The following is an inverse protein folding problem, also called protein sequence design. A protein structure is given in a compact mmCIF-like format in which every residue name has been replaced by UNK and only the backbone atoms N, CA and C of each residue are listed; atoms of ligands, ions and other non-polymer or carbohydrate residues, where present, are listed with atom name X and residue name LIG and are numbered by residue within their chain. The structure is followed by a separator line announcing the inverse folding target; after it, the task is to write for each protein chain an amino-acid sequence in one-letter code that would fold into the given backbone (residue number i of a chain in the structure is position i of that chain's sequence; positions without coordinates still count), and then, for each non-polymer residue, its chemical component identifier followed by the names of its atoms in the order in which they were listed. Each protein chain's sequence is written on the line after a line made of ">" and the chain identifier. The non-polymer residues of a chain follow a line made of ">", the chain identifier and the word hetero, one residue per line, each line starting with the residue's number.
data_IF_403842734694
#
_entry.id   IF_403842734694
#
_cell.length_a   1.000
_cell.length_b   1.000
_cell.length_c   1.000
_cell.angle_alpha   90.00
_cell.angle_beta   90.00
_cell.angle_gamma   90.00
#
_symmetry.space_group_name_H-M   'P 1'
#
loop_
_entity.id
_entity.type
_entity.pdbx_description
1 polymer ?
#
# COMPACT_ATOMS: atom_id res chain seq x y z
N UNK A 1 37.91 -6.00 26.98
CA UNK A 1 36.49 -5.23 27.75
C UNK A 1 36.23 -4.24 26.24
N UNK A 2 37.41 -3.25 26.05
CA UNK A 2 36.85 -2.15 25.53
C UNK A 2 36.47 -2.69 23.63
N UNK A 3 37.38 -3.40 23.54
CA UNK A 3 36.58 -4.07 22.00
C UNK A 3 35.13 -4.23 21.53
N UNK A 4 34.81 -5.64 22.89
CA UNK A 4 33.65 -5.94 23.01
C UNK A 4 32.43 -4.69 22.50
N UNK A 5 32.74 -3.95 23.73
CA UNK A 5 31.71 -2.79 23.80
C UNK A 5 31.87 -1.73 22.27
N UNK A 6 33.02 -1.48 21.51
CA UNK A 6 33.02 -0.99 20.90
C UNK A 6 32.70 -1.67 19.42
N UNK A 7 32.59 -2.70 19.45
CA UNK A 7 31.55 -4.12 18.43
C UNK A 7 30.41 -4.07 18.88
N UNK A 8 29.98 -4.18 20.34
CA UNK A 8 28.67 -4.25 20.30
C UNK A 8 27.99 -2.70 20.41
N UNK A 9 28.92 -1.97 19.92
CA UNK A 9 27.94 -0.28 19.76
C UNK A 9 27.76 -0.16 18.33
N UNK A 10 28.68 -0.58 17.21
CA UNK A 10 29.09 -0.63 16.27
C UNK A 10 27.43 -1.56 15.61
N UNK A 11 27.57 -2.96 16.04
CA UNK A 11 26.58 -3.56 15.67
C UNK A 11 25.17 -3.17 16.17
N UNK A 12 24.97 -2.66 17.22
CA UNK A 12 23.61 -2.26 17.74
C UNK A 12 23.12 -1.14 16.49
N UNK A 13 24.24 0.02 15.91
CA UNK A 13 24.01 1.08 15.23
C UNK A 13 23.75 0.60 13.47
N UNK A 14 24.53 -0.91 13.21
CA UNK A 14 24.10 -1.19 11.89
C UNK A 14 22.58 -1.74 11.81
N UNK A 15 22.45 -2.77 13.06
CA UNK A 15 21.44 -3.35 12.80
C UNK A 15 20.01 -2.92 12.90
N UNK A 16 20.16 -1.55 13.58
CA UNK A 16 19.00 -0.83 13.74
C UNK A 16 18.34 -0.24 12.51
N UNK A 17 16.97 -0.28 12.41
CA UNK A 17 15.86 -1.00 11.43
C UNK A 17 15.79 0.34 11.02
N UNK A 18 16.43 1.74 10.68
CA UNK A 18 15.99 3.18 10.11
C UNK A 18 16.26 2.99 8.71
N UNK A 19 17.06 2.09 8.04
CA UNK A 19 16.56 2.13 6.51
C UNK A 19 15.80 1.65 5.96
N UNK A 20 14.73 0.90 7.06
CA UNK A 20 13.65 -0.05 6.61
C UNK A 20 12.31 1.06 6.32
N UNK A 21 12.02 1.91 7.73
CA UNK A 21 11.24 2.91 7.55
C UNK A 21 11.21 3.84 6.07
N UNK A 22 12.44 3.47 5.75
CA UNK A 22 12.47 4.44 3.83
C UNK A 22 12.27 3.85 2.68
N UNK A 23 11.85 2.40 2.81
CA UNK A 23 11.09 1.47 2.07
C UNK A 23 9.69 1.61 2.12
N UNK A 24 9.39 1.76 3.36
CA UNK A 24 7.57 1.99 3.40
C UNK A 24 7.08 3.71 3.11
N UNK A 25 6.20 3.58 1.54
CA UNK A 25 5.82 4.48 1.13
C UNK A 25 4.29 4.74 1.59
N UNK A 26 3.71 5.79 2.06
CA UNK A 26 2.79 6.78 2.16
C UNK A 26 2.04 6.97 0.73
N UNK A 27 0.78 7.82 -0.14
CA UNK A 27 0.25 8.54 -1.16
C UNK A 27 0.69 9.59 -0.60
N UNK A 28 0.82 10.85 -1.28
CA UNK A 28 1.11 12.45 -1.10
C UNK A 28 -0.44 13.03 -0.44
N UNK A 29 -1.15 12.02 -1.06
CA UNK A 29 -2.29 12.83 -0.41
C UNK A 29 -3.17 11.67 -0.18
N UNK A 30 -4.16 11.87 0.98
CA UNK A 30 -5.39 11.01 1.41
C UNK A 30 -6.70 11.94 0.61
N UNK A 31 -7.40 10.86 0.26
CA UNK A 31 -8.48 11.10 -0.70
C UNK A 31 -9.94 10.45 0.34
N UNK A 32 -11.18 11.40 -0.01
CA UNK A 32 -12.30 11.30 0.42
C UNK A 32 -13.21 10.47 -0.60
N UNK A 33 -13.93 9.74 -0.84
CA UNK A 33 -15.01 9.34 -1.79
C UNK A 33 -15.61 8.52 -1.28
N UNK A 34 -16.97 8.64 -1.93
CA UNK A 34 -18.38 7.13 -1.55
C UNK A 34 -17.84 6.13 -1.76
N UNK A 35 -17.82 4.98 -1.22
CA UNK A 35 -17.52 3.80 -1.48
C UNK A 35 -18.65 2.72 -0.46
N UNK A 36 -19.54 2.01 -1.50
CA UNK A 36 -20.57 0.63 -1.00
C UNK A 36 -21.65 1.77 -0.37
N UNK A 37 -21.87 3.13 -0.43
CA UNK A 37 -22.53 4.00 0.15
C UNK A 37 -22.43 4.40 1.39
N UNK A 38 -20.94 4.63 1.75
CA UNK A 38 -20.55 5.28 2.65
C UNK A 38 -19.23 6.28 2.48
N UNK A 39 -19.33 7.18 3.44
CA UNK A 39 -18.04 8.32 2.47
C UNK A 39 -16.91 7.56 3.59
N UNK A 40 -15.71 7.61 2.96
CA UNK A 40 -14.75 6.96 3.24
C UNK A 40 -13.39 8.07 3.39
N UNK A 41 -12.77 8.08 4.11
CA UNK A 41 -11.61 8.86 4.12
C UNK A 41 -10.29 7.24 3.72
N UNK A 42 -9.21 8.13 2.59
CA UNK A 42 -8.57 6.70 2.08
C UNK A 42 -6.73 7.00 1.91
N UNK A 43 -6.11 6.83 2.54
CA UNK A 43 -5.23 7.10 1.89
C UNK A 43 -4.03 5.53 1.70
N UNK A 44 -3.10 5.27 0.85
CA UNK A 44 -2.29 4.60 0.17
C UNK A 44 -0.90 4.31 1.03
N UNK A 45 -0.62 2.76 1.30
CA UNK A 45 0.75 2.04 1.80
C UNK A 45 0.91 1.32 1.04
N UNK A 46 2.66 1.18 0.62
CA UNK A 46 3.38 0.45 0.28
C UNK A 46 4.60 -0.29 0.63
N UNK A 47 4.91 -1.43 0.34
CA UNK A 47 6.42 -1.56 0.94
C UNK A 47 6.96 -1.65 -0.24
N UNK A 48 8.64 -1.18 -0.79
CA UNK A 48 9.38 -1.11 -1.96
C UNK A 48 10.11 -2.78 -1.71
N UNK A 49 10.01 -3.44 -0.84
CA UNK A 49 10.83 -4.40 -0.75
C UNK A 49 10.16 -5.48 -1.00
N UNK A 50 10.93 -6.79 -1.52
CA UNK A 50 10.11 -8.09 -1.27
C UNK A 50 9.89 -9.19 -0.51
N UNK A 51 10.93 -8.80 0.76
CA UNK A 51 10.93 -9.21 2.21
C UNK A 51 10.00 -8.41 2.70
N UNK A 52 9.13 -9.33 3.77
CA UNK A 52 7.93 -9.11 4.77
C UNK A 52 8.21 -8.03 5.67
N UNK A 53 7.35 -7.28 6.12
CA UNK A 53 6.89 -6.46 7.43
C UNK A 53 6.00 -7.30 7.80
N UNK A 54 6.69 -8.52 9.10
CA UNK A 54 5.85 -9.08 10.05
C UNK A 54 4.97 -8.50 10.95
N UNK A 55 3.95 -8.92 11.32
CA UNK A 55 3.23 -8.22 12.22
C UNK A 55 2.58 -6.64 11.79
N UNK A 56 2.48 -6.37 10.57
CA UNK A 56 2.37 -5.07 10.25
C UNK A 56 0.85 -4.65 10.71
N UNK A 57 0.98 -3.37 11.38
CA UNK A 57 0.01 -2.62 11.81
C UNK A 57 -0.09 -1.39 11.41
N UNK A 58 -1.62 -0.81 11.11
CA UNK A 58 -1.83 0.41 11.04
C UNK A 58 -2.41 1.51 11.85
N UNK A 59 -1.69 2.54 12.29
CA UNK A 59 -2.73 3.29 13.07
C UNK A 59 -2.77 4.77 12.82
N UNK A 60 -4.06 5.41 12.88
CA UNK A 60 -4.23 7.13 12.50
C UNK A 60 -4.50 7.69 13.51
N UNK A 61 -4.07 8.71 13.58
CA UNK A 61 -4.51 9.93 14.65
C UNK A 61 -4.74 11.41 13.94
N UNK A 62 -6.38 12.03 14.26
CA UNK A 62 -6.56 13.08 14.26
C UNK A 62 -5.83 14.34 14.89
N UNK A 63 -4.97 15.06 15.10
CA UNK A 63 -4.03 16.02 15.35
C UNK A 63 -5.06 17.66 15.05
N UNK A 64 -6.08 18.33 16.19
CA UNK A 64 -6.11 19.24 15.45
C UNK A 64 -6.95 20.23 17.81
N UNK A 65 -6.39 21.69 17.71
CA UNK A 65 -6.61 22.45 18.29
C UNK A 65 -7.58 22.09 18.81
N UNK A 66 -8.43 22.22 20.48
CA UNK A 66 -10.35 21.71 20.26
C UNK A 66 -10.45 22.46 21.59
N UNK A 67 -11.20 22.95 21.68
CA UNK A 67 -11.81 23.54 23.04
C UNK A 67 -13.15 22.95 23.47
N UNK A 68 -13.14 22.80 25.18
CA UNK A 68 -14.25 21.76 25.57
C UNK A 68 -15.61 22.32 25.95
N UNK A 69 -16.21 22.05 26.28
CA UNK A 69 -17.45 22.69 26.56
C UNK A 69 -17.67 23.87 27.60
N UNK A 70 -16.74 23.05 28.95
CA UNK A 70 -16.38 23.79 30.20
C UNK A 70 -15.42 24.61 29.84
N UNK A 71 -14.72 25.19 28.55
CA UNK A 71 -14.29 26.14 27.92
C UNK A 71 -12.96 26.22 27.97
N UNK A 72 -12.19 24.41 28.64
CA UNK A 72 -10.67 24.46 28.22
C UNK A 72 -10.28 24.61 26.87
N UNK A 73 -9.10 25.15 26.78
CA UNK A 73 -8.00 25.12 25.32
C UNK A 73 -7.54 23.77 25.43
N UNK A 74 -7.84 22.74 24.53
CA UNK A 74 -6.63 21.82 24.82
C UNK A 74 -5.58 21.75 23.07
N UNK A 75 -4.63 22.39 23.20
CA UNK A 75 -3.31 22.62 21.93
C UNK A 75 -3.26 21.39 21.32
N UNK A 76 -3.10 20.75 20.11
CA UNK A 76 -3.22 19.51 19.14
C UNK A 76 -3.76 18.38 20.08
N UNK A 77 -5.34 18.57 20.40
CA UNK A 77 -5.50 17.61 20.68
C UNK A 77 -5.67 16.36 20.07
N UNK A 78 -5.04 15.17 20.25
CA UNK A 78 -4.95 13.86 19.49
C UNK A 78 -6.21 12.53 20.39
N UNK A 79 -7.03 12.66 18.81
CA UNK A 79 -7.98 11.55 18.68
C UNK A 79 -7.40 10.80 17.59
N UNK A 80 -8.16 9.07 17.72
CA UNK A 80 -7.88 8.35 17.62
C UNK A 80 -9.18 7.77 15.85
N UNK A 81 -8.36 7.75 14.93
CA UNK A 81 -9.41 7.74 13.65
C UNK A 81 -9.09 5.82 13.54
N UNK A 82 -10.54 5.41 13.79
CA UNK A 82 -10.81 3.87 13.32
C UNK A 82 -10.12 3.62 11.88
N UNK A 83 -9.34 2.75 11.63
CA UNK A 83 -8.98 2.41 10.53
C UNK A 83 -9.43 0.36 10.23
N UNK A 84 -10.39 0.04 11.13
CA UNK A 84 -10.13 -1.41 11.30
C UNK A 84 -9.91 -2.07 13.02
N UNK A 85 -9.84 -1.61 13.79
CA UNK A 85 -9.33 -1.52 15.19
C UNK A 85 -10.20 -2.42 15.94
N UNK A 86 -11.79 -2.40 15.68
CA UNK A 86 -12.64 -3.26 16.25
C UNK A 86 -12.79 -4.60 15.59
N UNK A 87 -12.81 -4.68 13.88
CA UNK A 87 -12.54 -6.32 13.15
C UNK A 87 -11.34 -6.54 13.10
N UNK A 88 -9.90 -6.17 13.21
CA UNK A 88 -8.90 -6.41 13.55
C UNK A 88 -7.96 -6.08 11.99
N UNK A 89 -8.59 -5.28 11.22
CA UNK A 89 -7.84 -5.13 9.70
C UNK A 89 -7.60 -4.16 9.83
N UNK A 90 -6.61 -3.66 11.04
CA UNK A 90 -5.82 -2.79 10.99
C UNK A 90 -4.11 -3.19 11.26
N UNK A 91 -4.58 -5.15 11.27
CA UNK A 91 -3.33 -5.76 10.81
C UNK A 91 -3.20 -6.08 9.39
N UNK A 92 -2.06 -5.64 8.60
CA UNK A 92 -1.57 -5.78 7.57
C UNK A 92 -0.92 -7.08 6.63
N UNK A 93 -1.76 -7.34 5.76
CA UNK A 93 -0.75 -8.49 4.80
C UNK A 93 -0.37 -7.72 3.89
N UNK A 94 0.94 -6.73 3.99
CA UNK A 94 1.51 -5.81 2.86
C UNK A 94 1.80 -6.29 2.13
N UNK A 95 1.91 -6.74 1.14
CA UNK A 95 2.83 -7.14 -0.14
C UNK A 95 2.51 -6.29 -1.37
N UNK A 96 1.34 -6.65 -1.53
CA UNK A 96 1.33 -4.90 -2.52
C UNK A 96 0.68 -4.06 -2.19
N UNK A 97 1.04 -2.99 -2.61
CA UNK A 97 0.15 -1.94 -2.17
C UNK A 97 -1.14 -1.69 -1.84
N UNK A 98 -1.69 -1.21 -0.29
CA UNK A 98 -3.01 -1.17 0.52
C UNK A 98 -4.09 -0.21 0.29
N UNK A 99 -4.49 0.31 0.19
CA UNK A 99 -5.55 1.64 0.39
C UNK A 99 -6.44 1.25 1.71
N UNK A 100 -5.61 2.56 3.11
CA UNK A 100 -6.31 2.15 4.14
C UNK A 100 -7.48 2.92 4.05
N UNK A 101 -8.73 2.72 4.66
CA UNK A 101 -10.29 3.08 4.63
C UNK A 101 -10.33 3.20 6.10
N UNK A 102 -10.77 4.58 6.05
CA UNK A 102 -11.29 4.59 7.62
C UNK A 102 -12.89 5.27 7.08
N UNK A 103 -13.97 4.26 7.40
CA UNK A 103 -15.34 4.60 7.29
C UNK A 103 -15.81 5.71 8.05
N UNK A 104 -16.30 6.82 7.79
CA UNK A 104 -16.97 8.05 8.30
C UNK A 104 -18.08 7.74 8.29
N UNK A 105 -18.50 7.20 10.02
CA UNK A 105 -19.70 6.72 10.57
C UNK A 105 -19.79 7.99 12.21
N UNK A 106 -20.56 7.69 12.29
CA UNK A 106 -20.79 8.41 13.66
C UNK A 106 -20.13 8.55 14.82
N UNK A 107 -19.45 8.15 14.85
CA UNK A 107 -17.95 8.28 15.94
C UNK A 107 -17.10 8.85 14.95
N UNK A 108 -16.45 9.10 13.81
CA UNK A 108 -15.63 9.43 13.23
C UNK A 108 -16.04 11.16 13.28
N UNK A 109 -14.46 11.42 13.93
CA UNK A 109 -14.08 13.13 13.64
C UNK A 109 -14.83 13.95 12.66
N UNK A 110 -15.29 13.37 11.38
CA UNK A 110 -15.29 13.71 10.33
C UNK A 110 -17.13 13.63 10.13
N UNK A 111 -17.45 13.13 10.91
CA UNK A 111 -18.92 12.80 10.22
C UNK A 111 -20.19 13.54 10.17
N UNK A 112 -19.51 15.09 11.20
CA UNK A 112 -20.56 16.33 10.29
C UNK A 112 -19.56 17.26 9.51
N UNK A 113 -18.58 16.83 8.96
CA UNK A 113 -17.91 17.70 8.37
C UNK A 113 -18.17 17.70 6.67
N UNK A 114 -18.94 18.87 6.04
CA UNK A 114 -19.04 18.67 4.53
C UNK A 114 -17.17 18.96 3.82
N UNK A 115 -17.51 19.33 2.54
CA UNK A 115 -16.38 19.73 1.64
C UNK A 115 -15.80 20.88 2.40
N UNK A 116 -17.07 21.72 2.10
CA UNK A 116 -16.82 23.55 1.81
C UNK A 116 -15.87 23.55 3.78
N UNK A 117 -16.58 22.31 4.75
CA UNK A 117 -15.71 22.65 6.28
C UNK A 117 -14.51 22.36 6.45
N UNK A 118 -14.43 21.43 5.42
CA UNK A 118 -13.03 20.68 5.76
C UNK A 118 -12.26 21.68 4.96
N UNK A 119 -12.29 22.21 4.30
CA UNK A 119 -11.65 23.48 3.54
C UNK A 119 -11.00 24.74 4.75
N UNK A 120 -12.13 24.84 5.69
CA UNK A 120 -11.68 26.12 6.87
C UNK A 120 -11.18 25.10 7.81
N UNK A 121 -11.08 24.09 7.72
CA UNK A 121 -10.59 23.42 9.53
C UNK A 121 -9.35 23.31 9.28
N UNK A 122 -8.54 23.47 10.54
CA UNK A 122 -7.21 23.52 10.63
C UNK A 122 -6.98 21.70 11.41
N UNK A 123 -6.39 21.05 10.63
CA UNK A 123 -5.65 19.69 11.35
C UNK A 123 -4.63 19.12 10.71
N UNK A 124 -4.41 17.92 11.02
CA UNK A 124 -3.52 16.95 10.35
C UNK A 124 -4.11 15.72 10.96
N UNK A 125 -3.58 14.43 9.66
CA UNK A 125 -4.02 13.15 10.42
C UNK A 125 -2.68 12.56 10.11
N UNK A 126 -1.78 12.27 11.59
CA UNK A 126 -0.85 11.02 11.29
C UNK A 126 -1.11 9.89 11.29
N UNK A 127 -0.61 9.51 10.03
CA UNK A 127 -0.63 8.03 10.25
C UNK A 127 0.70 7.11 10.60
N UNK A 128 0.60 6.26 11.28
CA UNK A 128 1.88 5.21 11.65
C UNK A 128 1.51 3.79 11.50
N UNK A 129 2.51 3.50 10.76
CA UNK A 129 2.91 2.01 10.44
C UNK A 129 3.83 1.22 10.75
N UNK A 130 3.51 0.42 11.80
CA UNK A 130 4.35 -0.24 13.13
C UNK A 130 4.41 -1.97 12.02
N UNK A 131 5.36 -2.73 12.11
CA UNK A 131 5.94 -4.22 12.51
C UNK A 131 7.08 -4.42 13.01
N UNK A 132 7.55 -5.58 12.57
CA UNK A 132 8.66 -6.32 12.39
C UNK A 132 9.38 -6.76 11.06
N UNK A 133 11.01 -6.01 10.99
CA UNK A 133 11.56 -6.67 9.97
C UNK A 133 12.06 -7.88 9.83
N UNK A 134 11.57 -8.61 9.09
CA UNK A 134 11.89 -10.03 8.98
C UNK A 134 13.31 -10.65 8.79
N UNK A 135 14.14 -9.99 8.16
CA UNK A 135 15.84 -10.53 8.33
C UNK A 135 16.16 -10.21 9.90
N UNK A 136 15.49 -9.50 10.93
CA UNK A 136 16.52 -8.60 11.88
C UNK A 136 15.75 -8.92 13.32
N UNK A 137 14.36 -9.15 13.01
CA UNK A 137 13.48 -8.90 14.17
C UNK A 137 13.16 -8.00 15.00
N UNK A 138 13.81 -7.02 14.40
CA UNK A 138 13.40 -5.63 15.14
C UNK A 138 12.22 -4.86 14.46
N UNK A 139 11.53 -4.10 15.58
CA UNK A 139 10.56 -3.20 15.18
C UNK A 139 10.75 -2.01 14.53
N UNK A 140 10.06 -1.51 13.35
CA UNK A 140 10.25 -0.52 12.61
C UNK A 140 8.98 0.42 12.79
N UNK A 141 8.90 1.44 12.55
CA UNK A 141 8.09 2.46 12.47
C UNK A 141 8.13 3.33 12.09
N UNK A 142 7.02 3.30 10.40
CA UNK A 142 7.07 4.45 9.82
C UNK A 142 5.88 5.36 9.87
N UNK A 143 5.96 6.63 9.87
CA UNK A 143 5.13 7.87 9.72
C UNK A 143 5.21 8.56 8.83
N UNK A 144 3.87 9.32 8.62
CA UNK A 144 3.77 10.29 7.90
C UNK A 144 2.62 11.24 8.11
N UNK A 145 1.96 12.30 7.52
CA UNK A 145 0.72 13.18 7.95
C UNK A 145 0.49 13.67 6.72
N UNK A 146 -0.74 13.92 6.71
CA UNK A 146 -1.97 14.65 5.83
C UNK A 146 -2.36 16.00 6.56
N UNK A 147 -2.11 17.15 5.94
CA UNK A 147 -2.82 18.68 6.13
C UNK A 147 -4.22 18.64 5.30
N UNK A 148 -4.97 19.49 6.07
CA UNK A 148 -5.99 19.53 5.58
C UNK A 148 -6.02 20.09 3.83
N UNK A 149 -4.71 20.55 3.39
CA UNK A 149 -4.50 21.01 1.99
C UNK A 149 -4.40 19.58 1.31
N UNK A 150 -4.26 18.44 1.84
CA UNK A 150 -3.76 17.51 1.22
C UNK A 150 -4.69 16.16 1.18
N UNK A 151 -6.38 16.57 1.82
CA UNK A 151 -6.86 15.65 2.21
C UNK A 151 -7.98 16.44 0.81
N UNK A 152 -8.10 15.49 -0.17
CA UNK A 152 -8.58 15.63 -1.16
C UNK A 152 -10.00 15.04 -1.67
N UNK A 153 -11.34 16.10 -1.49
CA UNK A 153 -12.24 15.40 -1.67
C UNK A 153 -13.48 15.64 -3.32
N UNK A 154 -13.85 13.99 -3.38
CA UNK A 154 -14.07 13.59 -4.45
C UNK A 154 -12.97 13.00 -5.26
N UNK A 155 -12.08 12.29 -4.60
CA UNK A 155 -11.35 11.20 -5.59
C UNK A 155 -10.81 10.13 -4.95
N UNK A 156 -10.22 9.08 -6.16
CA UNK A 156 -9.63 8.27 -5.56
C UNK A 156 -8.82 7.91 -6.78
N UNK A 157 -8.00 6.76 -5.70
CA UNK A 157 -6.79 6.47 -6.19
C UNK A 157 -6.82 5.67 -7.64
N UNK A 158 -5.80 5.69 -8.43
CA UNK A 158 -5.47 5.01 -9.67
C UNK A 158 -4.99 3.08 -9.73
N UNK A 159 -5.43 2.70 -9.98
CA UNK A 159 -5.06 1.28 -9.86
C UNK A 159 -3.97 0.80 -9.81
N UNK A 160 -2.78 0.10 -9.07
CA UNK A 160 -1.29 0.18 -9.40
C UNK A 160 -1.08 -1.68 -9.73
N UNK A 161 -1.90 -1.90 -9.57
CA UNK A 161 -1.82 -4.04 -9.65
C UNK A 161 -2.49 -4.37 -11.37
N UNK A 162 -1.19 -4.50 -12.40
CA UNK A 162 -2.01 -5.59 -13.68
C UNK A 162 -1.55 -7.19 -13.15
N UNK A 163 -2.46 -8.01 -14.13
CA UNK A 163 -1.96 -9.30 -14.18
C UNK A 163 -1.27 -9.45 -15.76
N UNK A 164 0.15 -9.80 -15.60
CA UNK A 164 1.13 -9.78 -16.73
C UNK A 164 1.98 -11.29 -16.43
N UNK A 165 1.61 -12.22 -17.72
CA UNK A 165 2.04 -14.04 -17.61
C UNK A 165 1.97 -14.37 -16.58
N UNK A 166 0.50 -14.50 -15.46
CA UNK A 166 0.46 -15.46 -14.47
C UNK A 166 1.08 -14.51 -12.91
N UNK A 167 1.75 -13.48 -13.19
CA UNK A 167 1.80 -12.45 -12.22
C UNK A 167 1.66 -11.56 -12.13
N UNK A 168 1.38 -11.18 -10.59
CA UNK A 168 0.51 -9.47 -10.29
C UNK A 168 2.23 -8.52 -10.41
N UNK A 169 1.85 -7.84 -11.14
CA UNK A 169 2.80 -6.69 -11.23
C UNK A 169 2.51 -5.29 -10.99
N UNK A 170 3.17 -4.33 -9.97
CA UNK A 170 2.36 -3.44 -9.44
C UNK A 170 3.53 -2.07 -10.35
N UNK A 171 3.02 -1.11 -10.73
CA UNK A 171 3.16 -0.05 -11.33
C UNK A 171 3.18 0.96 -10.16
N UNK A 172 4.15 1.31 -9.80
CA UNK A 172 4.67 2.54 -8.39
C UNK A 172 4.86 3.66 -9.09
N UNK A 173 4.36 4.10 -10.49
CA UNK A 173 4.25 5.48 -11.33
C UNK A 173 3.04 5.94 -11.06
N UNK A 174 1.92 5.57 -10.86
CA UNK A 174 0.56 5.60 -10.81
C UNK A 174 0.36 5.32 -8.65
N UNK A 175 1.80 5.42 -8.16
CA UNK A 175 1.50 4.79 -6.93
C UNK A 175 0.63 6.20 -5.79
N UNK A 176 1.06 6.88 -6.65
CA UNK A 176 0.34 8.45 -5.62
C UNK A 176 -0.44 9.21 -6.84
N UNK A 177 -1.35 8.55 -7.59
CA UNK A 177 -1.73 8.81 -8.74
C UNK A 177 -3.37 8.92 -8.67
N UNK A 178 -4.15 9.92 -8.27
CA UNK A 178 -5.56 10.01 -8.02
C UNK A 178 -6.42 10.56 -9.38
N UNK A 179 -7.13 10.32 -9.24
CA UNK A 179 -8.49 10.54 -10.55
C UNK A 179 -9.81 11.52 -9.62
N UNK A 180 -10.40 12.19 -9.83
CA UNK A 180 -11.55 12.84 -9.43
C UNK A 180 -12.87 12.17 -9.87
N UNK A 181 -13.57 11.55 -9.07
CA UNK A 181 -15.00 10.84 -9.31
C UNK A 181 -15.97 11.70 -8.60
N UNK A 182 -17.27 11.47 -9.11
CA UNK A 182 -18.74 12.13 -8.95
C UNK A 182 -18.58 11.49 -7.04
N UNK A 183 -18.52 12.29 -6.53
CA UNK A 183 -18.87 12.15 -4.34
C UNK A 183 -19.77 13.80 -4.50
N UNK A 184 -20.80 13.23 -2.98
CA UNK A 184 -21.42 14.37 -2.39
C UNK A 184 -20.52 15.19 -2.16
N UNK A 185 -21.09 16.49 -1.93
CA UNK A 185 -20.47 17.72 -1.33
C UNK A 185 -20.63 18.04 -0.04
N UNK A 186 -22.15 16.81 0.30
CA UNK A 186 -22.56 17.38 1.94
C UNK A 186 -21.93 16.23 3.00
N UNK A 187 -21.89 16.54 4.18
CA UNK A 187 -21.39 15.81 4.54
C UNK A 187 -21.89 14.00 4.67
N UNK A 188 -20.93 13.58 5.72
CA UNK A 188 -21.34 11.91 5.98
C UNK A 188 -22.80 11.93 6.77
N UNK A 189 -23.09 12.50 7.52
CA UNK A 189 -24.12 12.75 8.48
C UNK A 189 -25.29 12.68 7.61
N UNK A 190 -25.34 14.16 6.60
CA UNK A 190 -26.49 14.54 5.72
C UNK A 190 -26.49 13.57 4.73
N UNK A 191 -25.45 12.48 4.25
CA UNK A 191 -25.46 11.60 3.16
C UNK A 191 -26.28 10.16 3.69
N UNK A 192 -26.15 10.12 5.07
CA UNK A 192 -26.44 8.85 5.80
C UNK A 192 -27.93 9.77 5.70
N UNK A 193 -28.85 9.90 6.20
CA UNK A 193 -30.32 10.74 6.41
C UNK A 193 -30.79 10.59 4.91
N UNK A 194 -29.93 11.10 3.80
CA UNK A 194 -30.80 11.11 2.30
C UNK A 194 -30.40 9.26 2.17
N UNK A 195 -29.83 8.80 2.36
CA UNK A 195 -30.22 7.38 2.10
C UNK A 195 -31.09 6.57 3.00
N UNK A 196 -31.89 7.20 4.22
CA UNK A 196 -32.48 6.67 4.76
C UNK A 196 -34.03 7.01 4.55
N UNK A 197 -33.88 7.81 3.53
CA UNK A 197 -35.36 8.28 3.43
C UNK A 197 -35.79 8.32 1.75
N UNK A 198 -34.59 7.91 1.25
CA UNK A 198 -34.94 7.11 -0.73
C UNK A 198 -34.52 5.32 0.02
N UNK A 199 -35.29 4.40 -0.33
CA UNK A 199 -35.57 3.12 0.12
C UNK A 199 -35.10 2.99 -1.57
N UNK A 200 -33.71 2.50 -1.58
CA UNK A 200 -33.69 1.49 -3.36
C UNK A 200 -34.33 2.01 -4.23
N UNK A 201 -34.35 2.85 -5.37
CA UNK A 201 -34.38 2.54 -6.68
C UNK A 201 -33.81 1.06 -6.98
N UNK A 202 -34.70 0.46 -7.61
CA UNK A 202 -33.55 -0.75 -8.52
C UNK A 202 -32.57 -0.74 -8.94
N UNK A 203 -31.33 -1.37 -8.74
CA UNK A 203 -29.79 -1.38 -9.33
C UNK A 203 -29.94 -0.85 -10.74
N UNK A 204 -29.35 0.71 -11.46
CA UNK A 204 -29.36 0.45 -12.63
C UNK A 204 -28.38 -0.30 -12.64
N UNK A 205 -28.28 -0.97 -14.31
CA UNK A 205 -27.45 -2.23 -14.34
C UNK A 205 -26.34 -1.35 -14.69
N UNK A 206 -24.93 -1.70 -13.81
CA UNK A 206 -23.65 -2.00 -14.16
C UNK A 206 -23.46 -1.41 -15.37
N UNK A 207 -23.04 -0.95 -16.01
CA UNK A 207 -22.16 -0.58 -17.34
C UNK A 207 -20.44 -1.08 -17.00
N UNK A 208 -20.27 -2.46 -16.51
CA UNK A 208 -19.22 -3.05 -16.27
C UNK A 208 -18.90 -2.10 -17.71
N UNK A 209 -17.41 -1.78 -18.49
CA UNK A 209 -17.03 -1.76 -19.50
C UNK A 209 -16.86 -3.36 -19.57
N UNK A 210 -17.71 -3.24 -21.16
CA UNK A 210 -17.48 -4.75 -21.76
C UNK A 210 -16.28 -5.59 -21.74
N UNK A 211 -15.70 -6.32 -21.08
CA UNK A 211 -14.59 -6.97 -21.72
C UNK A 211 -14.55 -7.46 -23.15
N UNK A 212 -13.47 -6.70 -23.60
CA UNK A 212 -13.39 -6.67 -25.30
C UNK A 212 -12.80 -8.14 -25.80
N UNK A 213 -14.32 -8.86 -26.11
CA UNK A 213 -13.69 -10.29 -26.08
C UNK A 213 -13.03 -10.39 -27.68
N UNK A 214 -11.89 -10.49 -27.68
CA UNK A 214 -10.72 -10.80 -28.89
C UNK A 214 -11.53 -12.35 -29.06
N UNK A 215 -12.40 -12.10 -30.76
CA UNK A 215 -12.59 -13.86 -31.04
C UNK A 215 -11.98 -14.68 -30.67
N UNK A 216 -13.05 -15.33 -30.19
CA UNK A 216 -12.55 -17.17 -29.74
C UNK A 216 -12.82 -17.84 -31.32
N UNK A 217 -12.47 -17.59 -32.56
CA UNK A 217 -12.63 -17.87 -33.39
C UNK A 217 -11.35 -18.69 -34.06
N UNK A 218 -10.38 -18.51 -33.65
CA UNK A 218 -8.81 -19.50 -34.37
C UNK A 218 -8.52 -20.38 -33.90
N UNK A 219 -9.84 -20.99 -32.73
CA UNK A 219 -9.12 -22.18 -31.80
C UNK A 219 -9.71 -23.28 -32.36
N UNK A 220 -10.78 -23.13 -33.07
CA UNK A 220 -11.41 -24.36 -33.64
C UNK A 220 -10.93 -24.93 -35.05
N UNK A 221 -9.97 -24.54 -35.66
CA UNK A 221 -9.03 -25.23 -36.60
C UNK A 221 -8.25 -25.87 -36.31
N UNK A 222 -7.80 -26.25 -35.16
CA UNK A 222 -6.69 -26.56 -34.86
C UNK A 222 -7.03 -28.01 -33.75
N UNK A 223 -7.96 -28.31 -33.99
CA UNK A 223 -8.43 -29.66 -33.60
C UNK A 223 -9.02 -30.87 -34.56
N UNK A 224 -9.05 -30.37 -35.87
CA UNK A 224 -8.48 -31.48 -37.07
C UNK A 224 -7.56 -31.84 -37.53
N UNK A 225 -6.12 -32.60 -37.11
CA UNK A 225 -5.31 -33.14 -37.49
C UNK A 225 -4.93 -34.56 -36.95
N UNK A 226 -4.63 -35.46 -38.67
CA UNK A 226 -4.95 -36.74 -38.18
C UNK A 226 -3.39 -36.98 -37.13
N UNK A 227 -3.48 -38.37 -36.69
CA UNK A 227 -2.86 -38.75 -35.93
C UNK A 227 -1.50 -39.48 -36.59
N UNK A 228 -0.31 -39.01 -37.08
CA UNK A 228 0.45 -39.12 -37.43
C UNK A 228 1.73 -38.14 -37.49
N UNK A 229 2.38 -37.97 -35.98
CA UNK A 229 3.72 -37.35 -36.24
C UNK A 229 3.78 -37.13 -34.70
N UNK A 230 3.77 -38.12 -34.13
CA UNK A 230 4.42 -38.23 -32.92
C UNK A 230 5.54 -38.84 -32.19
N UNK A 231 6.33 -39.24 -33.06
CA UNK A 231 7.84 -39.70 -32.90
C UNK A 231 8.51 -38.52 -32.77
N UNK A 232 8.70 -37.46 -33.99
CA UNK A 232 10.11 -36.66 -33.58
C UNK A 232 10.01 -35.90 -32.92
N UNK A 233 9.21 -35.64 -31.61
CA UNK A 233 9.51 -34.06 -30.32
C UNK A 233 10.35 -34.59 -29.07
N UNK A 234 10.85 -35.74 -29.58
CA UNK A 234 11.92 -36.28 -28.31
C UNK A 234 13.16 -36.22 -28.36
N UNK A 235 13.87 -35.76 -29.81
CA UNK A 235 15.20 -36.08 -29.47
C UNK A 235 15.29 -34.67 -29.88
N UNK A 236 14.94 -33.38 -29.79
CA UNK A 236 15.49 -32.28 -29.53
C UNK A 236 15.74 -31.55 -28.04
N UNK A 237 15.13 -32.16 -26.85
CA UNK A 237 15.22 -31.71 -25.56
C UNK A 237 16.84 -32.18 -25.19
N UNK A 238 17.60 -33.03 -25.41
CA UNK A 238 18.84 -33.57 -25.41
C UNK A 238 20.17 -32.76 -25.89
N UNK A 239 20.08 -31.80 -26.14
CA UNK A 239 20.91 -30.75 -26.97
C UNK A 239 21.10 -29.50 -26.69
N UNK A 240 20.66 -28.90 -25.11
CA UNK A 240 20.58 -27.70 -25.17
C UNK A 240 20.59 -27.69 -23.30
N UNK A 241 21.05 -28.66 -22.43
CA UNK A 241 21.37 -28.71 -21.13
C UNK A 241 23.01 -29.08 -20.89
N UNK A 242 23.74 -27.97 -20.68
CA UNK A 242 25.59 -28.15 -20.25
C UNK A 242 25.71 -26.83 -20.27
N UNK A 243 26.83 -26.05 -19.36
CA UNK A 243 27.01 -24.67 -19.15
C UNK A 243 26.50 -23.49 -18.83
N UNK A 244 26.70 -23.17 -17.64
CA UNK A 244 27.49 -23.02 -16.38
C UNK A 244 27.03 -23.43 -15.20
N UNK A 245 27.35 -23.90 -14.42
CA UNK A 245 28.85 -24.18 -13.67
C UNK A 245 29.36 -23.41 -12.37
N UNK A 246 29.35 -23.85 -11.49
CA UNK A 246 29.70 -23.50 -10.23
C UNK A 246 31.09 -23.38 -9.75
N UNK A 247 31.26 -22.59 -8.77
CA UNK A 247 32.23 -22.36 -7.88
C UNK A 247 33.47 -21.74 -8.13
N UNK A 248 33.84 -20.82 -6.92
CA UNK A 248 34.96 -21.16 -5.98
C UNK A 248 35.66 -20.11 -5.23
N UNK A 249 35.88 -19.99 -3.71
CA UNK A 249 36.25 -18.79 -3.20
C UNK A 249 37.73 -19.11 -2.92
N UNK A 250 38.83 -18.40 -2.54
CA UNK A 250 39.85 -18.73 -1.95
C UNK A 250 41.22 -18.85 -2.80
N UNK A 251 42.32 -17.95 -2.51
CA UNK A 251 43.85 -18.55 -2.48
C UNK A 251 44.62 -17.64 -3.11
N UNK A 252 45.25 -16.65 -2.18
CA UNK A 252 46.35 -15.65 -2.44
C UNK A 252 47.61 -16.47 -3.35
N UNK A 253 48.63 -15.61 -3.49
CA UNK A 253 50.22 -15.54 -3.67
C UNK A 253 50.63 -14.48 -4.23
N UNK A 254 52.25 -14.14 -4.24
CA UNK A 254 52.77 -13.55 -3.51
C UNK A 254 53.95 -12.55 -3.73
N UNK A 255 54.76 -12.32 -2.49
CA UNK A 255 55.81 -11.13 -2.71
C UNK A 255 56.97 -11.44 -3.75
N UNK A 256 57.57 -10.84 -4.00
CA UNK A 256 58.64 -10.27 -4.45
C UNK A 256 59.55 -8.74 -4.46
N UNK A 257 60.69 -8.41 -4.42
CA UNK A 257 61.23 -7.81 -3.93
C UNK A 257 61.68 -6.74 -5.85
N UNK A 258 62.31 -5.10 -5.56
CA UNK A 258 63.60 -4.94 -6.30
C UNK A 258 63.01 -3.97 -6.98
N UNK A 259 64.48 -2.65 -6.19
CA UNK A 259 64.87 -1.59 -6.59
C UNK A 259 65.80 -1.48 -7.83
N UNK A 260 66.52 -0.27 -9.07
CA UNK A 260 66.48 0.76 -8.29
C UNK A 260 65.91 1.84 -8.98
N UNK A 261 66.53 2.91 -8.80
CA UNK A 261 67.40 4.10 -7.90
C UNK A 261 67.16 5.60 -7.36
#
# INVERSE_FOLDING_TARGET
>A
IVNAIMVGCMFVKISQPKNRAETLMFSHNAVISVRDNKMCLMFRVGDLRNSHIVEASIRAKLIRSQQTKEGEFIPLNQTDINIGFDTGDDRLFLVSPLIISHEINERSPFWEMSMAQMEKEEFEIVVILEGMVEATGMTCQARSSYLDTEVLWGYRFTPVLSLEKGFYEVDYNNFHEVYQTNTPTCSAKELAVKFRDEPLLPQLPLLSPEPKERTFESLNRLSQQDPLNQEEMEEERDLRGENNGSAAALGELPLADGLPD
#
